data_IF_662236867235
#
_entry.id   IF_662236867235
#
_cell.length_a   1.000
_cell.length_b   1.000
_cell.length_c   1.000
_cell.angle_alpha   90.00
_cell.angle_beta   90.00
_cell.angle_gamma   90.00
#
_symmetry.space_group_name_H-M   'P 1'
#
loop_
_entity.id
_entity.type
_entity.pdbx_description
1 polymer ?
#
# COMPACT_ATOMS: atom_id res chain seq x y z
N UNK A 1 33.12 23.05 21.02
CA UNK A 1 33.03 22.09 22.08
C UNK A 1 32.68 20.42 20.88
N UNK A 2 33.72 20.18 20.36
CA UNK A 2 33.70 18.48 19.91
C UNK A 2 33.14 17.56 21.22
N UNK A 3 31.93 16.81 21.42
CA UNK A 3 31.73 16.20 21.92
C UNK A 3 31.02 14.76 21.31
N UNK A 4 31.85 13.76 21.08
CA UNK A 4 31.71 12.87 20.33
C UNK A 4 30.65 11.42 20.78
N UNK A 5 29.95 11.63 19.69
CA UNK A 5 28.61 10.60 19.89
C UNK A 5 29.50 9.29 18.84
N UNK A 6 30.11 8.77 19.31
CA UNK A 6 30.60 7.13 18.69
C UNK A 6 29.55 6.79 17.63
N UNK A 7 28.88 6.86 16.55
CA UNK A 7 27.89 6.63 15.81
C UNK A 7 27.62 5.19 16.14
N UNK A 8 26.50 4.39 17.45
CA UNK A 8 26.67 3.20 17.40
C UNK A 8 25.72 2.30 16.14
N UNK A 9 25.33 3.41 14.89
CA UNK A 9 24.91 3.14 14.05
C UNK A 9 25.56 2.50 12.41
N UNK A 10 25.61 1.80 11.95
CA UNK A 10 27.18 1.16 10.95
C UNK A 10 26.28 1.29 9.45
N UNK A 11 25.53 2.67 9.42
CA UNK A 11 24.25 2.25 8.34
C UNK A 11 25.20 2.61 6.74
N UNK A 12 25.19 1.32 6.14
CA UNK A 12 25.36 0.78 4.76
C UNK A 12 24.48 1.66 3.35
N UNK A 13 23.32 1.66 4.00
CA UNK A 13 22.55 2.41 2.74
C UNK A 13 21.04 2.57 3.13
N UNK A 14 20.18 2.79 1.69
CA UNK A 14 18.59 2.47 2.11
C UNK A 14 17.96 1.81 0.70
N UNK A 15 16.79 1.01 1.18
CA UNK A 15 15.93 0.41 0.14
C UNK A 15 14.63 0.84 0.39
N UNK A 16 13.76 1.01 -0.38
CA UNK A 16 12.47 1.93 -0.54
C UNK A 16 11.85 1.27 -1.89
N UNK A 17 10.79 0.26 -1.53
CA UNK A 17 9.95 -0.47 -2.26
C UNK A 17 8.63 0.24 -2.85
N UNK A 18 8.37 1.08 -3.78
CA UNK A 18 7.18 1.55 -4.11
C UNK A 18 6.89 2.79 -3.41
N UNK A 19 7.73 3.76 -2.71
CA UNK A 19 7.45 4.89 -1.77
C UNK A 19 7.05 5.93 -2.37
N UNK A 20 6.02 6.08 -1.50
CA UNK A 20 5.50 8.01 -1.70
C UNK A 20 6.53 8.44 -1.16
N UNK A 21 7.35 9.45 -2.15
CA UNK A 21 8.60 9.78 -2.36
C UNK A 21 8.50 11.30 -2.39
N UNK A 22 7.46 11.94 -3.33
CA UNK A 22 6.89 13.07 -3.24
C UNK A 22 5.79 13.54 -4.11
N UNK A 23 5.40 14.14 -2.88
CA UNK A 23 3.64 14.01 -2.99
C UNK A 23 2.91 14.30 -4.36
N UNK A 24 3.07 15.59 -4.64
CA UNK A 24 2.78 15.56 -5.79
C UNK A 24 3.47 15.02 -7.31
N UNK A 25 4.34 14.83 -7.37
CA UNK A 25 4.85 13.91 -8.41
C UNK A 25 3.91 12.78 -8.55
N UNK A 26 3.93 11.98 -7.36
CA UNK A 26 3.55 10.43 -7.55
C UNK A 26 2.13 10.36 -7.52
N UNK A 27 1.29 11.40 -7.19
CA UNK A 27 -0.01 12.10 -7.46
C UNK A 27 -0.38 12.00 -9.24
N UNK A 28 0.41 13.09 -9.49
CA UNK A 28 0.27 13.19 -10.72
C UNK A 28 0.35 12.11 -11.85
N UNK A 29 1.65 11.30 -11.57
CA UNK A 29 2.19 10.31 -12.53
C UNK A 29 1.57 9.19 -12.38
N UNK A 30 0.17 9.10 -11.52
CA UNK A 30 -0.86 8.45 -11.60
C UNK A 30 -1.70 8.10 -13.17
N UNK A 31 -1.85 9.34 -13.43
CA UNK A 31 -2.72 9.50 -14.48
C UNK A 31 -1.93 8.78 -15.74
N UNK A 32 -1.18 9.39 -16.46
CA UNK A 32 -0.17 8.89 -17.61
C UNK A 32 0.33 7.52 -17.91
N UNK A 33 0.32 6.94 -15.95
CA UNK A 33 0.13 5.62 -15.75
C UNK A 33 -0.37 4.78 -16.34
N UNK A 34 -1.95 5.46 -16.18
CA UNK A 34 -2.93 4.54 -16.34
C UNK A 34 -3.64 4.06 -17.95
N UNK A 35 -3.26 5.33 -18.08
CA UNK A 35 -2.85 5.75 -19.81
C UNK A 35 -2.64 4.85 -20.74
N UNK A 36 -1.00 4.92 -19.92
CA UNK A 36 -0.02 3.79 -20.96
C UNK A 36 -0.04 2.16 -20.27
N UNK A 37 -0.38 2.11 -19.11
CA UNK A 37 -1.41 0.75 -19.26
C UNK A 37 -2.70 0.22 -20.12
N UNK A 38 -3.33 1.27 -20.67
CA UNK A 38 -4.61 1.09 -21.16
C UNK A 38 -5.79 1.30 -20.50
N UNK A 39 -5.87 1.67 -19.31
CA UNK A 39 -7.22 1.62 -18.57
C UNK A 39 -7.58 2.86 -19.13
N UNK A 40 -7.40 4.15 -19.30
CA UNK A 40 -7.72 5.72 -19.60
C UNK A 40 -7.89 5.09 -21.36
N UNK A 41 -8.57 5.62 -22.41
CA UNK A 41 -8.85 5.82 -23.34
C UNK A 41 -7.76 7.41 -23.54
N UNK A 42 -7.28 7.18 -25.43
CA UNK A 42 -6.98 8.39 -25.55
C UNK A 42 -7.65 9.76 -25.25
N UNK A 43 -8.63 9.71 -25.75
CA UNK A 43 -10.00 10.76 -25.84
C UNK A 43 -10.24 11.42 -24.44
N UNK A 44 -10.03 10.55 -23.17
CA UNK A 44 -10.29 10.58 -21.86
C UNK A 44 -8.73 11.28 -21.01
N UNK A 45 -7.68 11.04 -21.34
CA UNK A 45 -6.70 11.36 -21.52
C UNK A 45 -6.18 12.56 -21.71
N UNK A 46 -6.31 12.90 -23.08
CA UNK A 46 -5.99 13.93 -23.45
C UNK A 46 -6.90 15.56 -23.10
N UNK A 47 -8.27 15.06 -23.04
CA UNK A 47 -9.06 16.00 -22.29
C UNK A 47 -8.72 16.31 -20.60
N UNK A 48 -8.24 15.29 -20.06
CA UNK A 48 -7.57 15.12 -18.75
C UNK A 48 -6.73 16.33 -18.42
N UNK A 49 -5.44 15.90 -19.70
CA UNK A 49 -4.26 16.69 -19.78
C UNK A 49 -4.60 18.45 -19.86
N UNK A 50 -5.10 18.68 -20.84
CA UNK A 50 -5.64 19.74 -21.63
C UNK A 50 -6.19 20.47 -20.18
N UNK A 51 -7.47 20.42 -19.61
CA UNK A 51 -8.27 20.70 -18.82
C UNK A 51 -7.71 21.14 -17.32
N UNK A 52 -6.51 19.59 -17.35
CA UNK A 52 -5.34 19.84 -15.68
C UNK A 52 -4.62 20.36 -15.54
N UNK A 53 -3.96 20.74 -17.02
CA UNK A 53 -2.54 21.30 -17.09
C UNK A 53 -1.63 20.58 -16.22
N UNK A 54 -1.62 19.15 -16.34
CA UNK A 54 -0.65 18.11 -15.61
C UNK A 54 -1.16 18.21 -13.70
N UNK A 55 -2.09 19.29 -13.67
CA UNK A 55 -2.08 18.92 -12.01
C UNK A 55 -3.62 18.66 -11.90
N UNK A 56 -3.28 16.86 -11.48
CA UNK A 56 -4.51 16.00 -11.12
C UNK A 56 -4.96 15.44 -10.27
N UNK A 57 -4.34 16.09 -8.90
CA UNK A 57 -5.09 15.84 -8.13
C UNK A 57 -5.86 17.13 -7.26
N UNK A 58 -5.60 18.33 -7.83
CA UNK A 58 -6.62 19.47 -7.63
C UNK A 58 -7.33 19.88 -8.67
N UNK A 59 -8.58 19.34 -8.78
CA UNK A 59 -9.18 20.06 -10.33
C UNK A 59 -9.03 21.94 -9.57
N UNK A 60 -8.94 22.63 -10.52
CA UNK A 60 -9.12 23.63 -10.66
C UNK A 60 -9.78 24.41 -11.06
N UNK A 61 -10.96 23.71 -12.07
CA UNK A 61 -12.15 23.88 -12.69
C UNK A 61 -12.56 22.97 -13.00
N UNK A 62 -13.85 22.97 -13.95
CA UNK A 62 -15.13 22.07 -14.03
C UNK A 62 -14.44 21.11 -15.13
N UNK A 63 -13.73 21.55 -16.00
CA UNK A 63 -13.45 20.74 -16.99
C UNK A 63 -12.17 19.35 -16.85
N UNK A 64 -11.10 20.23 -15.71
CA UNK A 64 -10.38 19.04 -15.07
C UNK A 64 -11.89 18.12 -14.32
N UNK A 65 -12.42 18.79 -13.38
CA UNK A 65 -13.13 17.91 -12.65
C UNK A 65 -14.07 17.21 -13.21
N UNK A 66 -14.23 16.94 -14.35
CA UNK A 66 -15.23 16.12 -15.56
C UNK A 66 -14.64 15.01 -15.77
N UNK A 67 -13.14 15.74 -16.16
CA UNK A 67 -12.41 14.52 -16.84
C UNK A 67 -11.79 13.66 -15.79
N UNK A 68 -11.56 14.00 -14.24
CA UNK A 68 -10.85 13.39 -13.38
C UNK A 68 -12.24 12.22 -12.70
N UNK A 69 -13.26 12.87 -13.19
CA UNK A 69 -14.64 11.86 -12.86
C UNK A 69 -15.15 10.72 -13.82
N UNK A 70 -14.24 11.12 -15.15
CA UNK A 70 -14.28 9.69 -16.04
C UNK A 70 -13.24 9.26 -16.22
N UNK A 71 -12.19 9.51 -15.70
CA UNK A 71 -11.04 8.48 -15.23
C UNK A 71 -11.28 7.50 -14.15
N UNK A 72 -12.26 7.86 -13.26
CA UNK A 72 -12.57 6.96 -12.25
C UNK A 72 -13.44 5.84 -12.30
N UNK A 73 -14.47 6.74 -13.37
CA UNK A 73 -15.29 5.38 -13.93
C UNK A 73 -14.57 4.68 -14.56
N UNK A 74 -13.54 4.90 -15.65
CA UNK A 74 -12.45 3.50 -16.46
C UNK A 74 -11.41 2.69 -15.16
N UNK A 75 -11.59 3.55 -13.86
CA UNK A 75 -10.91 2.98 -12.56
C UNK A 75 -11.52 1.98 -12.07
N UNK A 76 -13.56 1.78 -12.24
CA UNK A 76 -14.11 1.34 -11.12
C UNK A 76 -14.11 -0.23 -11.29
N UNK A 77 -13.69 -0.57 -10.07
CA UNK A 77 -13.72 -2.16 -9.98
C UNK A 77 -12.17 -2.71 -9.91
N UNK A 78 -11.22 -1.80 -10.25
CA UNK A 78 -9.71 -2.15 -10.16
C UNK A 78 -9.33 -1.79 -8.89
N UNK A 79 -8.34 -2.46 -8.43
CA UNK A 79 -7.41 -2.18 -7.00
C UNK A 79 -6.23 -0.95 -7.64
N UNK A 80 -6.76 -0.16 -6.64
CA UNK A 80 -5.80 0.99 -6.68
C UNK A 80 -4.38 0.83 -6.81
N UNK A 81 -4.05 -0.07 -5.68
CA UNK A 81 -3.01 -0.42 -4.87
C UNK A 81 -2.09 -1.69 -6.42
N UNK A 82 -2.77 -2.22 -6.79
CA UNK A 82 -2.65 -2.68 -7.80
C UNK A 82 -3.47 -3.45 -9.07
N UNK A 83 -3.23 -2.28 -9.86
CA UNK A 83 -4.33 -1.98 -10.85
C UNK A 83 -4.42 -3.19 -12.08
N UNK A 84 -3.62 -4.42 -12.08
CA UNK A 84 -4.05 -5.93 -12.57
C UNK A 84 -5.00 -6.34 -12.11
N UNK A 85 -5.08 -6.21 -10.66
CA UNK A 85 -6.25 -7.02 -9.71
C UNK A 85 -7.81 -6.16 -10.18
N UNK A 86 -8.54 -6.51 -9.67
CA UNK A 86 -9.83 -6.32 -8.95
C UNK A 86 -9.79 -6.01 -7.44
N UNK A 87 -10.99 -4.76 -7.47
CA UNK A 87 -11.24 -4.31 -5.80
C UNK A 87 -11.69 -5.92 -5.79
N UNK A 88 -10.67 -6.08 -4.15
CA UNK A 88 -11.21 -7.45 -3.01
C UNK A 88 -12.15 -7.49 -1.83
N UNK A 89 -13.07 -7.87 -1.28
CA UNK A 89 -13.43 -7.64 -0.54
C UNK A 89 -12.46 -8.02 1.00
N UNK A 90 -12.97 -6.64 1.58
CA UNK A 90 -12.07 -6.90 2.68
C UNK A 90 -11.73 -7.68 3.68
N UNK A 91 -12.91 -8.43 3.74
CA UNK A 91 -13.19 -9.69 4.66
C UNK A 91 -13.74 -10.75 3.09
N UNK A 92 -13.06 -11.55 2.55
CA UNK A 92 -13.09 -12.14 1.64
C UNK A 92 -13.75 -13.63 3.07
N UNK A 93 -15.23 -14.06 2.28
CA UNK A 93 -15.89 -14.88 3.01
C UNK A 93 -14.96 -16.35 2.24
N UNK A 94 -13.76 -16.51 3.80
CA UNK A 94 -13.42 -17.95 3.63
C UNK A 94 -14.47 -18.88 3.89
N UNK A 95 -15.51 -18.77 2.88
CA UNK A 95 -16.08 -20.51 2.63
C UNK A 95 -15.13 -20.96 2.42
N UNK A 96 -14.62 -22.01 3.45
CA UNK A 96 -13.73 -23.57 3.78
C UNK A 96 -15.03 -23.91 3.16
N UNK A 97 -14.87 -24.58 2.16
CA UNK A 97 -16.07 -25.71 1.80
C UNK A 97 -15.68 -26.73 2.66
N UNK A 98 -16.38 -26.97 3.84
CA UNK A 98 -16.49 -27.91 5.06
C UNK A 98 -16.81 -28.90 3.97
N UNK A 99 -15.50 -30.30 3.90
CA UNK A 99 -15.42 -30.77 3.67
C UNK A 99 -15.77 -32.21 4.85
N UNK A 100 -17.06 -33.30 4.64
CA UNK A 100 -17.00 -34.13 5.60
C UNK A 100 -16.13 -33.89 6.61
N UNK A 101 -16.89 -34.47 7.72
CA UNK A 101 -15.90 -34.21 9.01
C UNK A 101 -15.41 -36.07 8.69
N UNK A 102 -14.46 -35.88 8.39
CA UNK A 102 -13.04 -37.20 10.03
C UNK A 102 -12.44 -36.37 10.86
N UNK A 103 -12.92 -37.25 11.74
CA UNK A 103 -12.30 -36.46 12.93
C UNK A 103 -10.69 -36.55 12.72
N UNK A 104 -10.17 -35.81 12.46
CA UNK A 104 -8.29 -35.80 13.39
C UNK A 104 -8.24 -34.22 13.54
N UNK A 105 -7.59 -34.57 15.09
CA UNK A 105 -7.37 -33.34 15.81
C UNK A 105 -5.43 -33.00 15.44
N UNK A 106 -5.90 -32.96 13.91
CA UNK A 106 -4.07 -32.14 13.63
C UNK A 106 -4.69 -30.74 12.71
N UNK A 107 -4.06 -30.22 12.89
CA UNK A 107 -3.59 -28.55 12.85
C UNK A 107 -4.80 -28.58 10.97
N UNK A 108 -5.59 -27.59 10.86
CA UNK A 108 -6.07 -27.36 9.80
C UNK A 108 -5.20 -26.17 9.06
N UNK A 109 -4.56 -27.27 8.06
CA UNK A 109 -3.58 -27.40 7.03
C UNK A 109 -4.56 -26.00 6.22
N UNK A 110 -4.68 -24.99 6.17
CA UNK A 110 -4.75 -23.78 4.91
C UNK A 110 -4.04 -24.04 3.84
N UNK A 111 -5.00 -24.93 2.79
CA UNK A 111 -3.78 -24.84 1.50
C UNK A 111 -3.83 -23.36 0.96
N UNK A 112 -2.76 -23.79 0.55
CA UNK A 112 -2.24 -22.33 -0.49
C UNK A 112 -3.42 -22.35 -1.42
N UNK A 113 -3.81 -23.44 -2.04
CA UNK A 113 -4.57 -23.47 -3.13
C UNK A 113 -5.87 -22.66 -2.94
N UNK A 114 -6.34 -22.26 -1.44
CA UNK A 114 -7.70 -21.61 -1.65
C UNK A 114 -7.33 -20.31 -1.44
N UNK A 115 -5.86 -19.70 -1.07
CA UNK A 115 -5.20 -18.28 -1.25
C UNK A 115 -5.02 -18.13 -2.64
N UNK A 116 -4.82 -18.87 -3.45
CA UNK A 116 -4.42 -18.93 -4.58
C UNK A 116 -4.82 -17.76 -5.99
N UNK A 117 -6.84 -17.54 -6.06
CA UNK A 117 -7.04 -17.21 -6.67
C UNK A 117 -7.90 -16.54 -7.65
N UNK A 118 -8.22 -15.19 -6.45
CA UNK A 118 -8.43 -13.49 -7.04
C UNK A 118 -8.38 -12.54 -6.29
N UNK A 119 -7.89 -13.06 -4.87
CA UNK A 119 -7.62 -11.57 -3.79
C UNK A 119 -6.69 -11.82 -3.22
N UNK A 120 -5.63 -10.98 -2.88
CA UNK A 120 -4.41 -10.40 -2.02
C UNK A 120 -5.08 -10.25 -0.41
N UNK A 121 -6.20 -9.97 -0.27
CA UNK A 121 -6.60 -9.36 1.04
C UNK A 121 -6.57 -10.81 1.66
N UNK A 122 -6.92 -11.77 1.23
CA UNK A 122 -7.35 -13.48 1.73
C UNK A 122 -6.00 -13.30 2.94
N UNK A 123 -4.59 -12.60 2.61
CA UNK A 123 -3.69 -12.97 3.33
C UNK A 123 -3.32 -12.00 4.60
N UNK A 124 -3.92 -11.05 4.40
CA UNK A 124 -4.24 -10.13 5.28
C UNK A 124 -4.94 -10.13 6.30
N UNK A 125 -6.27 -10.79 5.83
CA UNK A 125 -7.10 -11.49 7.16
C UNK A 125 -6.15 -12.43 7.94
N UNK A 126 -5.78 -13.45 7.00
CA UNK A 126 -5.17 -14.53 7.62
C UNK A 126 -4.00 -14.57 9.01
N UNK A 127 -3.51 -13.39 8.45
CA UNK A 127 -2.34 -12.20 9.05
C UNK A 127 -3.01 -11.90 10.67
N UNK A 128 -4.76 -11.27 10.44
CA UNK A 128 -5.02 -10.56 11.79
C UNK A 128 -5.34 -11.76 12.13
N UNK A 129 -6.05 -13.02 12.09
CA UNK A 129 -6.55 -14.18 12.87
C UNK A 129 -4.92 -14.80 13.47
N UNK A 130 -4.18 -14.71 12.34
CA UNK A 130 -2.31 -15.53 13.23
C UNK A 130 -1.98 -14.60 14.28
N UNK A 131 -2.07 -13.66 13.83
CA UNK A 131 -1.48 -12.29 14.96
C UNK A 131 -2.35 -12.41 16.55
N UNK A 132 -3.71 -12.63 16.19
CA UNK A 132 -4.71 -12.33 17.21
C UNK A 132 -4.45 -13.78 18.52
N UNK A 133 -4.19 -15.03 17.71
CA UNK A 133 -4.04 -16.24 18.35
C UNK A 133 -3.46 -15.98 20.09
N UNK A 134 -3.85 -16.01 20.89
CA UNK A 134 -3.49 -15.92 22.30
C UNK A 134 -2.43 -16.68 22.71
N UNK A 135 -1.65 -17.98 22.11
CA UNK A 135 -0.30 -18.62 22.01
C UNK A 135 0.60 -17.97 21.00
N UNK A 136 0.08 -17.25 20.02
CA UNK A 136 1.18 -15.78 19.55
C UNK A 136 1.31 -14.97 20.26
N UNK A 137 0.62 -13.99 20.49
CA UNK A 137 0.41 -13.23 21.41
C UNK A 137 1.48 -13.40 22.31
N UNK A 138 1.23 -14.48 22.85
CA UNK A 138 2.25 -14.89 24.18
C UNK A 138 3.52 -15.19 23.79
N UNK A 139 3.55 -15.52 22.62
CA UNK A 139 5.11 -15.87 21.85
C UNK A 139 6.15 -14.75 21.39
N UNK A 140 5.16 -13.69 21.09
CA UNK A 140 5.63 -12.50 20.44
C UNK A 140 5.66 -11.49 22.08
N UNK A 141 5.49 -11.89 23.30
CA UNK A 141 5.74 -11.07 24.39
C UNK A 141 4.64 -10.25 24.53
N UNK A 142 3.36 -10.37 23.68
CA UNK A 142 2.23 -9.08 24.14
C UNK A 142 1.30 -9.52 25.29
N UNK A 143 1.86 -8.80 26.08
CA UNK A 143 0.87 -9.07 28.03
C UNK A 143 -0.61 -8.56 27.96
N UNK A 144 -1.28 -9.37 28.32
CA UNK A 144 -3.12 -9.29 28.26
C UNK A 144 -3.02 -7.76 28.68
N UNK A 145 -4.28 -7.11 28.10
CA UNK A 145 -4.61 -6.17 28.72
C UNK A 145 -3.89 -4.79 28.02
N UNK A 146 -2.84 -4.86 27.28
CA UNK A 146 -1.47 -4.03 27.03
C UNK A 146 -2.16 -3.45 25.54
N UNK A 147 -2.26 -4.03 24.51
CA UNK A 147 -2.51 -4.08 23.34
C UNK A 147 -4.27 -4.65 23.17
N UNK A 148 -5.44 -4.22 22.62
CA UNK A 148 -6.86 -5.38 22.85
C UNK A 148 -6.71 -6.20 21.49
N UNK A 149 -5.87 -5.72 20.67
CA UNK A 149 -6.22 -6.61 19.21
C UNK A 149 -5.25 -6.07 18.32
N UNK A 150 -4.53 -6.53 17.32
CA UNK A 150 -3.34 -6.15 16.74
C UNK A 150 -4.43 -6.03 15.34
N UNK A 151 -4.26 -4.79 14.58
CA UNK A 151 -4.46 -4.39 13.49
C UNK A 151 -3.78 -4.08 12.28
N UNK A 152 -3.99 -4.57 11.22
CA UNK A 152 -2.85 -4.26 9.81
C UNK A 152 -2.34 -2.87 9.97
N UNK A 153 -3.44 -1.93 9.59
CA UNK A 153 -3.34 -0.25 9.80
C UNK A 153 -4.41 0.20 10.46
N UNK A 154 -3.80 0.70 11.30
CA UNK A 154 -5.19 1.82 12.14
C UNK A 154 -5.12 2.97 11.52
N UNK A 155 -5.84 3.50 11.16
CA UNK A 155 -6.30 4.71 10.40
C UNK A 155 -6.98 5.76 11.12
N UNK A 156 -6.83 5.91 12.59
CA UNK A 156 -7.24 6.40 13.35
C UNK A 156 -6.28 7.35 14.45
N UNK A 157 -5.28 6.55 13.64
CA UNK A 157 -3.44 7.19 14.56
C UNK A 157 -3.38 8.63 14.01
N UNK A 158 -3.53 9.93 15.15
CA UNK A 158 -3.34 11.38 14.85
C UNK A 158 -2.10 11.35 13.76
N UNK A 159 -1.91 11.22 12.59
CA UNK A 159 -0.76 11.73 11.88
C UNK A 159 -1.09 13.21 11.06
N UNK A 160 -0.22 13.95 11.12
CA UNK A 160 -0.12 15.08 10.36
C UNK A 160 1.08 14.81 9.54
N UNK A 161 0.89 15.08 8.05
CA UNK A 161 1.63 15.26 7.20
C UNK A 161 2.77 16.38 7.03
N UNK A 162 4.00 16.42 8.14
CA UNK A 162 5.24 17.54 7.50
C UNK A 162 5.62 17.43 6.51
N UNK A 163 6.24 16.56 6.18
CA UNK A 163 6.99 16.09 4.87
C UNK A 163 6.34 16.29 3.77
N UNK A 164 6.61 16.67 2.58
CA UNK A 164 5.79 16.67 1.30
C UNK A 164 7.09 16.15 0.22
N UNK A 165 8.27 15.93 0.14
CA UNK A 165 8.83 15.41 -0.45
C UNK A 165 10.55 14.92 0.47
N UNK A 166 10.26 13.74 -0.37
CA UNK A 166 11.98 13.48 0.83
C UNK A 166 13.21 13.33 -0.27
N UNK A 167 12.90 13.64 -1.64
CA UNK A 167 13.98 13.56 -2.73
C UNK A 167 15.03 14.10 -2.19
N UNK A 168 14.99 15.36 -1.49
CA UNK A 168 16.93 15.82 -1.36
C UNK A 168 17.06 15.57 0.24
N UNK A 169 15.78 14.44 0.74
CA UNK A 169 16.82 14.05 2.01
C UNK A 169 17.02 12.43 1.14
N UNK A 170 16.55 12.36 0.06
CA UNK A 170 17.74 11.08 -0.54
C UNK A 170 18.63 11.45 -1.32
N UNK A 171 18.95 12.67 -1.80
CA UNK A 171 20.04 13.13 -2.35
C UNK A 171 21.57 13.83 -1.47
N UNK A 172 20.69 13.93 0.07
CA UNK A 172 21.62 14.19 0.83
C UNK A 172 22.27 13.03 1.14
N UNK A 173 21.31 11.87 1.37
CA UNK A 173 22.28 10.23 2.08
C UNK A 173 23.11 9.75 0.86
N UNK A 174 22.47 10.20 -0.30
CA UNK A 174 23.46 9.59 -1.48
C UNK A 174 24.93 10.30 -1.52
N UNK A 175 25.16 12.00 -1.60
CA UNK A 175 25.89 12.60 -1.80
C UNK A 175 26.93 12.08 -0.32
N UNK A 176 26.29 11.98 0.54
CA UNK A 176 27.38 11.53 1.95
C UNK A 176 27.95 9.74 2.02
N UNK A 177 27.42 9.18 0.71
CA UNK A 177 28.46 8.51 0.05
C UNK A 177 27.61 6.74 0.32
N UNK A 178 25.86 6.77 1.23
CA UNK A 178 25.12 5.91 0.90
C UNK A 178 24.68 5.32 -0.01
N UNK A 179 24.37 3.77 -0.29
CA UNK A 179 24.09 3.62 -1.18
C UNK A 179 22.34 3.35 -1.14
N UNK A 180 21.50 4.05 -2.43
CA UNK A 180 20.18 4.05 -2.28
C UNK A 180 19.67 3.11 -3.40
N UNK A 181 18.48 2.48 -2.89
CA UNK A 181 17.60 1.71 -4.36
C UNK A 181 16.21 2.23 -3.93
N UNK A 182 15.82 3.09 -4.78
CA UNK A 182 14.01 3.24 -4.51
C UNK A 182 13.97 2.61 -6.11
N UNK A 183 13.23 1.59 -5.85
CA UNK A 183 12.18 0.94 -7.07
C UNK A 183 10.62 1.45 -6.75
N UNK A 184 10.08 1.00 -7.93
CA UNK A 184 8.98 1.51 -8.78
C UNK A 184 8.21 0.79 -9.61
#
# INVERSE_FOLDING_TARGET
>A
IEVGDERLTNLKGIIAGNPLTDRTTDFNARIPFLHGMGIIPDEIYEAAREGCGGEYRWPSNSHCANSLQDIQECMRGLNDVHVLEKICPEYPSLALHKQPTSQDHGRRRLTESAVSSLCRNATYFLSELWTNEESVRESLGIHKETVPSWLRCDFNLPYTYEINSTVDDHLALITKGYRAMIYR
#
